data_IF_707675294661
#
_entry.id   IF_707675294661
#
_cell.length_a   1.000
_cell.length_b   1.000
_cell.length_c   1.000
_cell.angle_alpha   90.00
_cell.angle_beta   90.00
_cell.angle_gamma   90.00
#
_symmetry.space_group_name_H-M   'P 1'
#
loop_
_entity.id
_entity.type
_entity.pdbx_description
1 polymer ?
#
# COMPACT_ATOMS: atom_id res chain seq x y z
N UNK A 1 -6.92 11.77 1.53
CA UNK A 1 -6.54 12.48 2.38
C UNK A 1 -5.35 13.38 2.24
N UNK A 2 -5.44 14.50 1.98
CA UNK A 2 -4.27 15.52 1.31
C UNK A 2 -3.30 15.26 1.68
N UNK A 3 -2.89 15.20 3.08
CA UNK A 3 -1.66 15.59 3.93
C UNK A 3 -0.72 14.39 3.54
N UNK A 4 -1.32 12.93 3.16
CA UNK A 4 -0.82 11.71 3.10
C UNK A 4 -0.05 11.43 1.48
N UNK A 5 -0.33 12.37 0.55
CA UNK A 5 -0.07 12.21 -0.75
C UNK A 5 1.17 13.39 -0.90
N UNK A 6 1.29 14.14 0.09
CA UNK A 6 2.21 15.28 0.25
C UNK A 6 3.58 14.21 0.71
N UNK A 7 3.53 13.74 1.30
CA UNK A 7 4.68 12.71 1.92
C UNK A 7 5.35 12.48 0.40
N UNK A 8 4.22 11.14 -0.10
CA UNK A 8 4.14 10.80 -1.10
C UNK A 8 5.33 11.11 -2.36
N UNK A 9 4.82 12.96 -2.68
CA UNK A 9 5.64 13.50 -3.69
C UNK A 9 7.48 14.05 -3.05
N UNK A 10 7.30 14.29 -2.07
CA UNK A 10 8.50 14.55 -1.18
C UNK A 10 9.20 13.41 -1.42
N UNK A 11 8.39 11.93 -1.33
CA UNK A 11 9.75 10.65 -1.34
C UNK A 11 9.90 10.38 -3.05
N UNK A 12 9.49 11.01 -4.25
CA UNK A 12 9.38 10.93 -5.45
C UNK A 12 10.51 10.67 -6.15
N UNK A 13 11.79 11.79 -5.77
CA UNK A 13 13.13 11.38 -6.08
C UNK A 13 13.68 10.23 -5.73
N UNK A 14 13.57 10.11 -4.26
CA UNK A 14 14.36 8.77 -3.82
C UNK A 14 13.81 7.70 -4.41
N UNK A 15 12.58 7.50 -4.35
CA UNK A 15 11.96 6.47 -5.40
C UNK A 15 12.40 6.50 -6.73
N UNK A 16 12.37 7.15 -7.23
CA UNK A 16 13.23 7.13 -8.87
C UNK A 16 14.53 6.86 -8.94
N UNK A 17 15.14 7.57 -7.87
CA UNK A 17 16.80 7.23 -8.04
C UNK A 17 16.86 5.42 -7.67
N UNK A 18 15.95 4.77 -7.14
CA UNK A 18 16.23 3.87 -6.71
C UNK A 18 15.49 2.82 -8.31
N UNK A 19 15.54 3.49 -9.03
CA UNK A 19 14.80 2.79 -9.98
C UNK A 19 13.46 2.38 -10.02
N UNK A 20 12.38 2.73 -9.26
CA UNK A 20 11.28 2.55 -8.61
C UNK A 20 10.65 3.33 -10.43
N UNK A 21 9.04 3.12 -10.62
CA UNK A 21 8.02 3.83 -11.09
C UNK A 21 6.98 4.37 -10.15
N UNK A 22 6.36 5.47 -10.86
CA UNK A 22 5.04 5.26 -9.98
C UNK A 22 3.78 5.74 -10.67
N UNK A 23 2.77 5.21 -10.89
CA UNK A 23 1.56 5.19 -11.55
C UNK A 23 0.57 5.65 -10.32
N UNK A 24 -0.07 7.03 -10.32
CA UNK A 24 -1.15 7.69 -10.16
C UNK A 24 -2.26 7.95 -10.48
N UNK A 25 -3.56 7.30 -9.98
CA UNK A 25 -4.79 7.74 -10.40
C UNK A 25 -5.53 8.34 -9.42
N UNK A 26 -6.13 9.28 -9.31
CA UNK A 26 -7.21 9.97 -8.09
C UNK A 26 -7.37 11.60 -8.57
N UNK A 27 -7.92 12.14 -7.70
CA UNK A 27 -8.63 13.66 -7.76
C UNK A 27 -8.53 14.10 -6.44
N UNK A 28 -8.18 15.58 -6.39
CA UNK A 28 -8.18 16.16 -4.96
C UNK A 28 -7.85 17.68 -5.06
N UNK A 29 -7.40 18.03 -4.15
CA UNK A 29 -6.42 19.52 -4.63
C UNK A 29 -6.13 20.00 -5.05
N UNK A 30 -6.03 20.83 -5.95
CA UNK A 30 -5.44 21.56 -7.45
C UNK A 30 -3.84 21.77 -7.25
N UNK A 31 -3.73 22.07 -6.17
CA UNK A 31 -2.23 22.33 -6.16
C UNK A 31 -1.27 20.88 -6.16
N UNK A 32 -1.41 20.00 -5.27
CA UNK A 32 -1.60 18.74 -5.55
C UNK A 32 -1.14 18.26 -6.64
N UNK A 33 -2.28 18.37 -7.46
CA UNK A 33 -2.73 17.91 -8.93
C UNK A 33 -1.54 18.46 -9.90
N UNK A 34 -1.31 19.55 -9.68
CA UNK A 34 -0.45 20.44 -10.49
C UNK A 34 1.30 20.09 -10.38
N UNK A 35 1.46 19.72 -8.72
CA UNK A 35 2.71 19.14 -8.58
C UNK A 35 3.03 17.90 -8.87
N UNK A 36 1.94 16.57 -8.85
CA UNK A 36 2.14 15.39 -9.54
C UNK A 36 2.45 15.36 -11.01
N UNK A 37 1.35 16.53 -11.90
CA UNK A 37 1.61 16.64 -12.76
C UNK A 37 3.12 17.50 -13.40
N UNK A 38 3.52 17.88 -12.80
CA UNK A 38 5.27 18.53 -13.21
C UNK A 38 6.22 17.72 -12.88
N UNK A 39 5.95 16.54 -11.52
CA UNK A 39 7.05 15.82 -11.56
C UNK A 39 6.68 14.36 -12.11
N UNK A 40 5.62 14.04 -13.14
CA UNK A 40 5.23 13.27 -14.04
C UNK A 40 5.89 13.84 -15.87
N UNK A 41 6.04 15.15 -15.48
CA UNK A 41 6.64 16.12 -16.92
C UNK A 41 8.11 16.04 -16.66
N UNK A 42 9.09 15.79 -15.07
CA UNK A 42 10.21 15.98 -14.36
C UNK A 42 10.71 14.46 -14.74
N UNK A 43 9.96 13.50 -15.06
CA UNK A 43 10.16 11.87 -14.83
C UNK A 43 9.83 11.61 -16.31
N UNK A 44 9.67 11.81 -17.57
CA UNK A 44 8.90 10.56 -18.34
C UNK A 44 9.97 9.07 -18.08
N UNK A 45 8.41 8.53 -18.49
CA UNK A 45 8.63 6.74 -18.35
C UNK A 45 8.64 6.41 -17.00
N UNK A 46 9.30 6.95 -16.29
CA UNK A 46 8.53 6.60 -14.21
C UNK A 46 7.90 7.38 -13.75
N UNK A 47 7.40 8.46 -14.02
CA UNK A 47 6.08 8.57 -13.29
C UNK A 47 5.09 8.81 -14.55
N UNK A 48 3.45 8.39 -13.95
CA UNK A 48 2.57 8.80 -14.77
C UNK A 48 1.47 8.71 -13.82
N UNK A 49 0.64 10.14 -14.41
CA UNK A 49 -0.61 10.65 -13.67
C UNK A 49 -1.77 10.93 -14.40
N UNK A 50 -2.54 10.28 -13.88
CA UNK A 50 -3.69 10.60 -14.57
C UNK A 50 -4.77 11.09 -13.34
N UNK A 51 -5.36 12.65 -13.75
CA UNK A 51 -6.35 12.99 -12.90
C UNK A 51 -7.58 12.55 -13.22
N UNK A 52 -8.61 12.15 -11.95
CA UNK A 52 -9.96 11.68 -12.30
C UNK A 52 -9.86 10.49 -11.45
N UNK A 53 -11.29 9.72 -11.74
CA UNK A 53 -11.72 8.65 -11.11
C UNK A 53 -12.27 7.58 -12.38
N UNK A 54 -11.53 6.48 -12.51
CA UNK A 54 -11.81 5.29 -13.29
C UNK A 54 -11.46 3.98 -12.12
N UNK A 55 -12.58 3.48 -12.08
CA UNK A 55 -12.76 2.30 -11.49
C UNK A 55 -11.72 1.51 -12.20
N UNK A 56 -12.03 0.50 -13.77
CA UNK A 56 -11.65 -0.13 -13.89
C UNK A 56 -10.35 -0.40 -13.76
N UNK A 57 -9.73 0.80 -14.40
CA UNK A 57 -8.21 1.04 -14.72
C UNK A 57 -8.20 1.48 -13.16
N UNK A 58 -8.60 1.72 -12.37
CA UNK A 58 -7.54 1.43 -10.57
C UNK A 58 -7.51 -0.13 -10.25
N UNK A 59 -8.34 -0.86 -10.44
CA UNK A 59 -8.26 -2.08 -10.43
C UNK A 59 -7.00 -2.83 -11.58
N UNK A 60 -6.77 -2.34 -12.57
CA UNK A 60 -5.95 -2.33 -13.57
C UNK A 60 -4.60 -2.23 -13.07
N UNK A 61 -4.29 -0.92 -12.44
CA UNK A 61 -3.10 -0.78 -11.66
C UNK A 61 -2.89 -1.01 -10.55
N UNK A 62 -3.98 -1.82 -9.92
CA UNK A 62 -3.72 -2.58 -8.51
C UNK A 62 -2.80 -3.93 -9.12
N UNK A 63 -3.68 -4.58 -9.47
CA UNK A 63 -3.40 -5.66 -10.47
C UNK A 63 -1.85 -6.36 -11.05
N UNK A 64 -1.83 -4.80 -12.11
CA UNK A 64 -0.14 -4.74 -12.13
C UNK A 64 0.89 -4.11 -11.68
N UNK A 65 0.63 -3.45 -10.32
CA UNK A 65 2.16 -3.03 -9.51
C UNK A 65 2.48 -4.12 -8.66
N UNK A 66 3.81 -3.83 -8.20
CA UNK A 66 4.34 -4.94 -7.40
C UNK A 66 3.92 -3.89 -6.06
N UNK A 67 4.07 -2.72 -5.68
CA UNK A 67 3.87 -2.47 -4.31
C UNK A 67 2.58 -1.12 -4.50
N UNK A 68 1.29 -1.25 -3.79
CA UNK A 68 0.63 -0.29 -3.74
C UNK A 68 0.66 0.22 -2.33
N UNK A 69 1.12 1.85 -2.48
CA UNK A 69 0.89 2.67 -1.50
C UNK A 69 -0.58 3.32 -0.90
N UNK A 70 -0.08 3.15 0.34
CA UNK A 70 -1.20 3.40 1.04
C UNK A 70 -0.78 4.58 2.64
N UNK A 71 0.16 5.34 1.97
CA UNK A 71 0.37 6.71 3.12
C UNK A 71 -0.69 7.27 3.89
N UNK A 72 -1.70 6.44 4.55
CA UNK A 72 -2.88 8.03 5.07
C UNK A 72 -2.45 7.91 6.62
N UNK A 73 -2.55 9.44 6.61
CA UNK A 73 -2.90 9.65 8.45
C UNK A 73 -3.84 9.30 9.37
N UNK A 74 -5.33 9.47 8.49
CA UNK A 74 -6.00 8.66 9.02
C UNK A 74 -6.64 7.83 8.56
N UNK A 75 -7.08 6.74 8.61
CA UNK A 75 -7.82 5.64 7.68
C UNK A 75 -8.38 4.36 8.59
N UNK A 76 -9.78 4.50 8.84
CA UNK A 76 -10.81 3.80 9.72
C UNK A 76 -10.77 2.41 9.34
N UNK A 77 -10.54 2.33 8.61
CA UNK A 77 -10.66 0.97 7.42
C UNK A 77 -9.73 0.31 6.05
N UNK A 78 -10.23 1.36 5.56
CA UNK A 78 -9.31 1.22 4.09
C UNK A 78 -9.71 0.22 3.18
N UNK A 79 -10.04 0.07 2.06
CA UNK A 79 -10.31 -1.11 0.59
C UNK A 79 -9.11 -1.40 0.03
N UNK A 80 -8.34 -0.13 -0.38
CA UNK A 80 -7.35 -0.15 -1.35
C UNK A 80 -5.95 -1.42 -1.13
N UNK A 81 -5.64 -1.20 0.32
CA UNK A 81 -4.98 -2.36 0.93
C UNK A 81 -5.08 -3.66 0.43
N UNK A 82 -6.53 -4.13 0.76
CA UNK A 82 -7.28 -5.35 0.98
C UNK A 82 -7.07 -6.06 -0.68
N UNK A 83 -7.58 -4.61 -1.68
CA UNK A 83 -7.23 -4.94 -2.43
C UNK A 83 -5.79 -5.49 -3.57
N UNK A 84 -4.77 -4.57 -2.90
CA UNK A 84 -3.20 -5.00 -3.04
C UNK A 84 -3.08 -6.45 -2.34
N UNK A 85 -3.49 -6.59 -1.38
CA UNK A 85 -3.68 -7.87 -0.51
C UNK A 85 -3.79 -9.26 -1.54
N UNK A 86 -5.15 -8.82 -1.91
CA UNK A 86 -6.05 -9.78 -2.84
C UNK A 86 -5.44 -10.34 -4.06
N UNK A 87 -4.42 -9.20 -4.69
CA UNK A 87 -3.88 -9.29 -6.22
C UNK A 87 -2.98 -9.84 -6.28
N UNK A 88 -2.35 -10.11 -4.96
CA UNK A 88 -1.02 -9.99 -5.07
C UNK A 88 0.21 -8.44 -5.06
N UNK A 89 -0.24 -7.52 -4.92
CA UNK A 89 0.25 -6.26 -4.52
C UNK A 89 0.78 -5.89 -3.36
N UNK A 90 2.10 -5.79 -3.35
CA UNK A 90 2.21 -5.82 -1.61
C UNK A 90 1.43 -4.38 -1.14
N UNK A 91 1.01 -4.38 -0.10
CA UNK A 91 0.61 -3.14 0.51
C UNK A 91 1.52 -2.14 1.41
N UNK A 92 2.17 -1.33 1.12
CA UNK A 92 2.95 -0.44 1.87
C UNK A 92 2.39 1.03 2.24
N UNK A 93 1.98 0.76 3.87
CA UNK A 93 0.96 1.12 4.54
C UNK A 93 1.93 2.16 5.40
N UNK A 94 1.26 3.27 6.42
CA UNK A 94 1.47 3.77 7.67
C UNK A 94 0.55 3.21 8.45
N UNK A 95 1.26 2.79 9.78
CA UNK A 95 0.54 2.03 11.15
C UNK A 95 -0.73 2.91 11.46
N UNK A 96 -2.29 2.99 11.19
CA UNK A 96 -3.22 3.70 11.42
C UNK A 96 -4.63 2.96 10.97
N UNK A 97 -5.77 2.78 12.25
CA UNK A 97 -6.33 2.17 12.18
C UNK A 97 -6.62 0.47 11.15
N UNK A 98 -7.48 1.15 10.34
CA UNK A 98 -7.82 -0.32 9.48
C UNK A 98 -6.42 -0.99 8.43
N UNK A 99 -5.53 -0.04 8.15
CA UNK A 99 -4.37 -0.53 7.92
C UNK A 99 -3.50 -1.33 9.03
N UNK A 100 -3.11 -0.86 9.76
CA UNK A 100 -2.47 -1.82 11.30
C UNK A 100 -2.96 -2.71 10.99
N UNK A 101 -4.22 -3.05 11.21
CA UNK A 101 -5.41 -4.61 11.17
C UNK A 101 -4.85 -5.45 10.43
N UNK A 102 -4.75 -5.00 8.75
CA UNK A 102 -4.95 -5.57 7.87
C UNK A 102 -3.64 -6.00 7.15
N UNK A 103 -2.49 -5.57 7.62
CA UNK A 103 -1.26 -5.63 7.01
C UNK A 103 -0.30 -6.01 7.91
N UNK A 104 0.39 -7.03 7.49
CA UNK A 104 1.14 -7.68 8.48
C UNK A 104 2.86 -7.18 7.91
N UNK A 105 3.52 -6.48 8.90
CA UNK A 105 5.00 -5.98 8.24
C UNK A 105 6.51 -6.99 7.79
N UNK A 106 6.78 -6.95 6.71
CA UNK A 106 7.50 -7.30 6.32
C UNK A 106 9.23 -7.51 7.04
N UNK A 107 8.92 -7.42 8.70
CA UNK A 107 9.84 -7.77 9.65
C UNK A 107 10.87 -9.18 9.34
N UNK A 108 11.80 -9.04 10.30
CA UNK A 108 12.45 -10.59 9.99
C UNK A 108 11.81 -11.59 10.99
N UNK A 109 11.37 -11.15 12.23
CA UNK A 109 10.48 -11.79 12.60
C UNK A 109 9.10 -12.62 12.00
N UNK A 110 8.02 -11.79 11.16
CA UNK A 110 6.96 -12.09 10.61
C UNK A 110 7.56 -12.71 9.65
N UNK A 111 8.54 -12.59 8.78
CA UNK A 111 8.89 -13.32 7.40
C UNK A 111 9.65 -14.87 8.03
N UNK A 112 10.24 -15.03 9.12
CA UNK A 112 10.59 -16.44 9.90
C UNK A 112 9.20 -17.24 9.84
N UNK A 113 8.19 -16.48 10.80
CA UNK A 113 7.19 -16.83 10.92
C UNK A 113 5.96 -16.83 9.90
N UNK A 114 6.21 -16.50 8.81
CA UNK A 114 5.22 -16.56 7.59
C UNK A 114 3.99 -15.88 7.62
N UNK A 115 4.16 -14.67 8.44
CA UNK A 115 2.94 -14.11 8.80
C UNK A 115 3.14 -12.56 8.06
N UNK A 116 3.93 -12.35 7.25
CA UNK A 116 4.18 -11.27 6.55
C UNK A 116 3.47 -10.76 4.99
N UNK A 117 2.55 -9.58 5.27
CA UNK A 117 2.20 -9.61 4.40
C UNK A 117 2.13 -8.25 3.25
N UNK A 118 2.88 -6.92 4.07
CA UNK A 118 3.26 -6.00 3.05
C UNK A 118 3.90 -5.14 4.15
N UNK A 119 4.19 -3.49 4.02
CA UNK A 119 4.99 -2.83 4.81
C UNK A 119 4.36 -2.14 5.59
N UNK A 120 4.81 -1.80 6.63
CA UNK A 120 4.17 -0.72 7.52
C UNK A 120 5.40 0.32 8.02
N UNK A 121 5.02 1.45 8.16
CA UNK A 121 6.13 2.47 8.34
C UNK A 121 5.04 2.76 9.82
N UNK A 122 5.69 3.99 10.70
CA UNK A 122 5.15 4.49 11.61
C UNK A 122 4.76 5.70 11.69
N UNK A 123 6.24 6.78 11.51
CA UNK A 123 5.76 8.18 11.68
C UNK A 123 5.63 9.02 10.47
N UNK A 124 4.65 9.91 10.80
CA UNK A 124 3.97 10.49 9.29
C UNK A 124 5.20 11.93 8.66
N UNK A 125 6.28 10.90 8.15
CA UNK A 125 7.40 11.83 7.69
C UNK A 125 7.88 11.22 6.19
N UNK A 126 8.41 11.54 5.57
CA UNK A 126 9.23 11.44 4.43
C UNK A 126 9.92 10.42 4.45
N UNK A 127 10.97 10.55 5.84
CA UNK A 127 12.13 9.62 6.01
C UNK A 127 11.74 8.50 6.24
N UNK A 128 10.71 8.13 7.41
CA UNK A 128 9.46 7.14 7.60
C UNK A 128 9.18 6.36 6.24
N UNK A 129 8.87 7.11 5.38
CA UNK A 129 8.03 6.32 4.17
C UNK A 129 9.32 5.60 2.80
N UNK A 130 10.42 6.43 2.47
CA UNK A 130 11.66 6.41 2.20
C UNK A 130 12.44 4.96 2.88
N UNK A 131 12.27 4.47 4.32
CA UNK A 131 12.85 3.54 4.60
C UNK A 131 11.94 2.24 3.96
N UNK A 132 10.74 2.60 4.65
CA UNK A 132 9.59 1.59 3.69
C UNK A 132 9.85 0.99 2.45
N UNK A 133 10.10 1.93 1.80
CA UNK A 133 10.62 1.74 0.14
C UNK A 133 11.42 1.21 -0.13
N UNK A 134 12.56 1.24 0.57
CA UNK A 134 13.93 0.75 0.17
C UNK A 134 13.73 -0.58 1.15
N UNK A 135 13.41 -0.94 2.12
CA UNK A 135 12.66 -2.68 2.21
C UNK A 135 12.20 -3.09 1.19
N UNK A 136 10.76 -2.35 0.87
CA UNK A 136 10.28 -2.85 -0.40
C UNK A 136 11.29 -3.43 -1.69
N UNK A 137 12.32 -2.59 -1.89
CA UNK A 137 13.53 -2.71 -3.34
C UNK A 137 14.07 -3.61 -2.83
N UNK A 138 14.51 -4.15 -1.65
CA UNK A 138 15.45 -5.32 -1.20
C UNK A 138 14.58 -6.27 -0.97
N UNK A 139 13.58 -6.51 -0.56
CA UNK A 139 13.18 -7.47 -0.56
C UNK A 139 12.37 -7.72 -2.28
N UNK A 140 11.89 -6.88 -2.89
CA UNK A 140 12.19 -7.34 -4.23
C UNK A 140 12.97 -8.32 -4.93
N UNK A 141 14.23 -7.35 -5.19
CA UNK A 141 15.74 -8.09 -5.46
C UNK A 141 15.93 -9.68 -4.99
N UNK A 142 14.97 -9.96 -4.29
CA UNK A 142 15.28 -11.69 -3.77
C UNK A 142 13.20 -12.37 -4.10
N UNK A 143 13.69 -12.94 -5.55
CA UNK A 143 12.44 -13.09 -6.71
C UNK A 143 11.58 -14.29 -5.71
N UNK A 144 12.36 -14.70 -4.83
CA UNK A 144 11.69 -15.87 -3.75
C UNK A 144 10.82 -16.02 -2.50
N UNK A 145 11.43 -15.07 -2.13
CA UNK A 145 10.90 -14.20 -1.05
C UNK A 145 10.08 -13.28 -1.38
N UNK A 146 10.24 -12.65 -2.43
CA UNK A 146 8.94 -11.84 -2.85
C UNK A 146 7.71 -12.90 -3.20
N UNK A 147 7.46 -13.71 -3.78
CA UNK A 147 6.61 -14.69 -4.20
C UNK A 147 6.11 -15.18 -3.25
N UNK A 148 7.02 -15.17 -2.21
CA UNK A 148 6.39 -15.94 -1.07
C UNK A 148 5.46 -15.04 0.01
N UNK A 149 6.02 -13.92 -0.19
CA UNK A 149 4.97 -12.71 0.94
C UNK A 149 3.99 -12.65 0.58
N UNK A 150 3.84 -12.63 -1.23
CA UNK A 150 2.62 -12.29 -2.08
C UNK A 150 1.70 -13.57 -1.84
N UNK A 151 2.41 -14.93 -1.94
CA UNK A 151 1.01 -15.45 -1.61
C UNK A 151 0.43 -15.98 -0.33
N UNK A 152 1.36 -15.39 0.42
CA UNK A 152 1.11 -15.37 2.24
C UNK A 152 -0.50 -13.73 2.40
N UNK A 153 0.21 -12.79 1.22
CA UNK A 153 -0.99 -11.63 1.41
C UNK A 153 -2.13 -12.02 0.83
N UNK A 154 -1.91 -12.88 -0.62
CA UNK A 154 -3.22 -13.46 -0.83
C UNK A 154 -3.89 -14.36 -0.65
N UNK A 155 -3.35 -14.99 0.42
CA UNK A 155 -4.38 -16.08 1.41
C UNK A 155 -4.88 -15.52 2.19
N UNK A 156 -5.10 -14.05 2.54
CA UNK A 156 -5.73 -13.85 3.88
C UNK A 156 -7.12 -13.34 3.65
N UNK A 157 -8.02 -13.74 4.39
CA UNK A 157 -9.47 -13.91 4.41
C UNK A 157 -10.27 -12.65 5.21
N UNK A 158 -10.62 -11.64 4.10
CA UNK A 158 -11.60 -10.80 4.88
C UNK A 158 -12.99 -10.88 4.32
N UNK A 159 -13.66 -11.76 4.19
CA UNK A 159 -15.06 -12.20 3.78
C UNK A 159 -15.31 -11.43 4.83
N UNK A 160 -17.19 -11.70 4.72
CA UNK A 160 -18.13 -11.66 5.69
C UNK A 160 -18.39 -12.75 6.31
N UNK A 161 -17.82 -13.99 6.27
CA UNK A 161 -18.00 -15.25 6.64
C UNK A 161 -17.11 -15.38 7.62
N UNK A 162 -15.57 -14.50 7.89
CA UNK A 162 -15.25 -14.21 8.81
C UNK A 162 -15.40 -13.12 10.20
N UNK A 163 -16.09 -12.06 9.70
CA UNK A 163 -16.93 -11.35 9.96
C UNK A 163 -17.99 -12.22 11.11
N UNK A 164 -18.88 -12.49 10.33
CA UNK A 164 -20.42 -13.13 10.83
C UNK A 164 -19.81 -14.21 12.19
N UNK A 165 -18.89 -15.14 11.77
CA UNK A 165 -18.57 -16.22 12.44
C UNK A 165 -18.13 -14.99 13.99
N UNK A 166 -17.33 -14.42 13.90
CA UNK A 166 -16.98 -13.39 15.14
C UNK A 166 -18.08 -12.46 15.57
N UNK A 167 -18.85 -12.29 15.08
CA UNK A 167 -19.81 -11.71 15.90
C UNK A 167 -20.96 -12.64 16.27
N UNK A 168 -21.32 -13.96 15.62
CA UNK A 168 -22.04 -15.14 16.17
C UNK A 168 -21.59 -15.31 17.27
N UNK A 169 -20.08 -15.22 17.38
CA UNK A 169 -19.18 -16.06 18.94
C UNK A 169 -19.34 -15.10 19.81
N UNK A 170 -19.27 -13.46 19.85
CA UNK A 170 -19.77 -12.49 20.69
C UNK A 170 -21.38 -12.39 20.98
N UNK A 171 -22.51 -12.90 19.95
CA UNK A 171 -24.25 -13.05 20.62
C UNK A 171 -24.06 -14.07 21.54
N UNK A 172 -22.70 -15.55 21.17
CA UNK A 172 -23.57 -16.33 22.11
C UNK A 172 -22.99 -16.61 23.52
N UNK A 173 -21.87 -15.20 23.65
CA UNK A 173 -21.26 -15.27 24.92
C UNK A 173 -22.00 -13.95 25.79
N UNK A 174 -23.00 -13.25 25.32
CA UNK A 174 -24.12 -12.42 25.60
C UNK A 174 -25.40 -13.42 26.37
N UNK A 175 -25.76 -14.26 25.58
CA UNK A 175 -26.77 -14.90 26.02
C UNK A 175 -26.74 -15.70 27.27
#
# INVERSE_FOLDING_TARGET
SEMCIRDSLDALPGLVEQGGQLALLGSGDPDLQARFLAAAAQYPGQVSIRIGYDEALSHQMIGGADVILVPSRFEPCGLTQLYGLRYGTLPLVRRTGGLADTVADCSLENLADGLATGFVFTDSETASLLRAIRRAFVLWSRPSLWRYVQRQAMSMDFSWQIAAKSFHQLYQRII
#
